data_IF_367632868002
#
_entry.id   IF_367632868002
#
_cell.length_a   1.000
_cell.length_b   1.000
_cell.length_c   1.000
_cell.angle_alpha   90.00
_cell.angle_beta   90.00
_cell.angle_gamma   90.00
#
_symmetry.space_group_name_H-M   'P 1'
#
loop_
_entity.id
_entity.type
_entity.pdbx_description
1 polymer ?
#
# COMPACT_ATOMS: atom_id res chain seq x y z
N UNK A 1 -41.50 90.19 9.19
CA UNK A 1 -40.39 90.06 9.66
C UNK A 1 -39.86 88.98 9.67
N UNK A 2 -38.21 88.41 9.04
CA UNK A 2 -37.61 87.55 9.57
C UNK A 2 -37.82 85.88 8.92
N UNK A 3 -37.02 85.51 7.67
CA UNK A 3 -36.20 84.59 6.71
C UNK A 3 -36.55 83.00 7.66
N UNK A 4 -37.00 82.44 6.69
CA UNK A 4 -36.78 80.61 6.91
C UNK A 4 -36.07 80.60 5.42
N UNK A 5 -34.82 79.76 5.62
CA UNK A 5 -33.79 79.68 4.48
C UNK A 5 -34.41 78.14 3.72
N UNK A 6 -34.14 77.35 2.69
CA UNK A 6 -34.14 76.20 2.20
C UNK A 6 -34.01 74.96 2.68
N UNK A 7 -34.45 73.70 1.77
CA UNK A 7 -33.84 72.75 2.19
C UNK A 7 -32.54 71.75 2.33
N UNK A 8 -32.15 70.84 3.13
CA UNK A 8 -30.51 69.83 2.89
C UNK A 8 -31.60 68.61 2.60
N UNK A 9 -31.23 67.80 1.51
CA UNK A 9 -31.74 66.34 1.43
C UNK A 9 -30.76 65.41 2.16
N UNK A 10 -30.81 64.95 2.81
CA UNK A 10 -29.65 63.53 3.25
C UNK A 10 -30.14 61.97 2.60
N UNK A 11 -28.98 61.77 1.81
CA UNK A 11 -29.51 60.43 1.19
C UNK A 11 -28.72 59.43 2.54
N UNK A 12 -30.36 58.56 2.94
CA UNK A 12 -30.06 57.22 3.38
C UNK A 12 -28.96 56.16 2.90
N UNK A 13 -27.94 55.96 3.38
CA UNK A 13 -26.96 54.83 3.15
C UNK A 13 -26.99 53.95 4.40
N UNK A 14 -28.38 52.98 4.67
CA UNK A 14 -28.56 52.30 5.43
C UNK A 14 -28.79 50.91 4.58
N UNK A 15 -27.41 50.31 4.23
CA UNK A 15 -27.43 48.92 3.75
C UNK A 15 -26.77 48.00 4.27
N UNK A 16 -25.17 48.59 4.43
CA UNK A 16 -24.34 47.67 4.88
C UNK A 16 -23.65 46.93 6.21
N UNK A 17 -24.43 47.38 7.19
CA UNK A 17 -23.84 47.19 9.05
C UNK A 17 -24.30 46.00 9.14
N UNK A 18 -25.57 45.50 9.00
CA UNK A 18 -26.06 44.58 9.08
C UNK A 18 -25.22 43.07 8.92
N UNK A 19 -24.77 42.85 8.07
CA UNK A 19 -23.93 41.82 7.40
C UNK A 19 -22.58 41.59 8.11
N UNK A 20 -22.25 42.49 8.43
CA UNK A 20 -20.46 42.23 10.14
C UNK A 20 -20.63 41.19 11.34
N UNK A 21 -21.85 41.59 11.47
CA UNK A 21 -22.19 40.51 12.65
C UNK A 21 -22.88 39.53 12.70
N UNK A 22 -22.74 39.17 11.79
CA UNK A 22 -23.59 37.46 11.57
C UNK A 22 -22.42 36.76 11.31
N UNK A 23 -21.51 36.58 10.80
CA UNK A 23 -20.20 36.00 10.53
C UNK A 23 -19.54 35.07 11.40
N UNK A 24 -19.65 35.60 12.55
CA UNK A 24 -18.85 35.18 13.79
C UNK A 24 -19.68 33.96 14.33
N UNK A 25 -21.07 33.94 13.85
CA UNK A 25 -22.66 33.13 14.23
C UNK A 25 -22.59 32.27 13.37
N UNK A 26 -22.28 32.52 12.37
CA UNK A 26 -22.37 31.07 11.13
C UNK A 26 -20.96 30.47 10.98
N UNK A 27 -20.09 31.03 11.77
CA UNK A 27 -18.90 29.97 11.40
C UNK A 27 -18.81 29.01 13.24
N UNK A 28 -19.91 29.59 14.14
CA UNK A 28 -19.76 28.73 15.30
C UNK A 28 -20.89 27.36 14.52
N UNK A 29 -21.98 27.88 13.97
CA UNK A 29 -23.12 27.07 13.58
C UNK A 29 -22.55 26.00 12.50
N UNK A 30 -21.90 26.45 11.59
CA UNK A 30 -21.40 25.27 11.30
C UNK A 30 -20.36 23.95 11.86
N UNK A 31 -19.65 24.60 12.92
CA UNK A 31 -18.92 23.89 13.72
C UNK A 31 -19.64 22.87 14.85
N UNK A 32 -21.11 23.42 14.44
CA UNK A 32 -22.04 22.15 15.71
C UNK A 32 -22.82 21.89 14.88
N UNK A 33 -23.15 22.17 13.56
CA UNK A 33 -23.76 21.21 12.71
C UNK A 33 -23.54 19.77 12.55
N UNK A 34 -21.78 19.88 12.03
CA UNK A 34 -21.40 18.82 11.87
C UNK A 34 -21.13 17.47 12.70
N UNK A 35 -21.04 18.22 14.12
CA UNK A 35 -21.30 17.34 15.33
C UNK A 35 -22.32 16.52 15.38
N UNK A 36 -23.88 16.65 14.70
CA UNK A 36 -24.66 16.37 14.83
C UNK A 36 -24.81 15.15 13.81
N UNK A 37 -24.17 15.44 12.86
CA UNK A 37 -24.30 13.91 11.84
C UNK A 37 -23.23 12.92 12.48
N UNK A 38 -21.79 13.24 12.72
CA UNK A 38 -21.16 12.39 13.52
C UNK A 38 -21.81 11.03 14.45
N UNK A 39 -22.34 12.01 15.21
CA UNK A 39 -22.97 11.33 16.50
C UNK A 39 -24.23 9.96 15.70
N UNK A 40 -25.11 10.48 15.10
CA UNK A 40 -25.80 9.93 14.37
C UNK A 40 -25.22 8.52 13.29
N UNK A 41 -24.04 9.19 12.95
CA UNK A 41 -23.18 8.13 12.22
C UNK A 41 -22.83 6.55 13.50
N UNK A 42 -22.17 6.99 14.49
CA UNK A 42 -21.70 6.28 15.57
C UNK A 42 -23.04 5.53 16.46
N UNK A 43 -23.92 6.47 15.93
CA UNK A 43 -25.11 5.87 16.93
C UNK A 43 -25.62 4.56 15.50
N UNK A 44 -25.79 3.91 14.75
CA UNK A 44 -25.93 3.65 13.25
C UNK A 44 -24.54 2.48 13.49
N UNK A 45 -23.46 3.30 13.63
CA UNK A 45 -22.31 2.14 13.83
C UNK A 45 -22.70 0.75 14.74
N UNK A 46 -23.13 1.28 16.14
CA UNK A 46 -23.73 0.58 17.44
C UNK A 46 -24.53 -0.33 16.65
N UNK A 47 -25.60 0.11 16.69
CA UNK A 47 -27.17 -0.58 15.64
C UNK A 47 -26.51 -1.43 15.08
N UNK A 48 -25.67 -1.22 13.87
CA UNK A 48 -25.28 -1.96 13.27
C UNK A 48 -24.72 -3.43 14.43
N UNK A 49 -23.61 -3.06 14.39
CA UNK A 49 -22.95 -4.11 15.26
C UNK A 49 -23.66 -4.93 16.25
N UNK A 50 -24.84 -4.27 17.16
CA UNK A 50 -25.67 -5.41 17.76
C UNK A 50 -25.91 -6.06 16.74
N UNK A 51 -26.53 -6.08 15.94
CA UNK A 51 -27.46 -6.84 14.60
C UNK A 51 -26.57 -7.77 13.86
N UNK A 52 -25.18 -7.49 14.51
CA UNK A 52 -23.95 -8.36 13.63
C UNK A 52 -23.39 -8.26 12.22
N UNK A 53 -23.71 -7.20 12.24
CA UNK A 53 -23.20 -6.29 11.04
C UNK A 53 -21.82 -5.54 12.00
N UNK A 54 -20.30 -6.62 11.44
CA UNK A 54 -19.46 -5.77 12.13
C UNK A 54 -18.79 -4.95 11.13
N UNK A 55 -18.94 -5.12 9.72
CA UNK A 55 -18.16 -4.47 8.78
C UNK A 55 -18.57 -3.01 8.46
N UNK A 56 -20.08 -3.25 8.50
CA UNK A 56 -21.12 -2.29 8.10
C UNK A 56 -20.59 -0.88 9.27
N UNK A 57 -20.45 -1.82 10.76
CA UNK A 57 -20.37 -0.62 12.19
C UNK A 57 -19.21 -0.13 11.81
N UNK A 58 -17.69 -0.90 11.56
CA UNK A 58 -16.95 -0.01 10.99
C UNK A 58 -16.64 0.76 9.75
N UNK A 59 -17.42 0.43 8.76
CA UNK A 59 -17.33 1.63 8.07
C UNK A 59 -18.71 2.93 8.39
N UNK A 60 -18.98 2.69 8.84
CA UNK A 60 -20.07 4.13 9.69
C UNK A 60 -19.23 4.35 11.01
N UNK A 61 -18.11 3.95 11.60
CA UNK A 61 -17.89 4.32 12.35
C UNK A 61 -16.65 5.36 11.89
N UNK A 62 -15.95 4.59 11.02
CA UNK A 62 -14.55 4.96 10.27
C UNK A 62 -15.38 6.16 9.64
N UNK A 63 -16.07 6.54 8.77
CA UNK A 63 -16.85 7.09 8.24
C UNK A 63 -16.93 9.36 9.20
N UNK A 64 -17.24 8.55 10.40
CA UNK A 64 -17.64 9.47 11.48
C UNK A 64 -16.29 10.50 11.58
N UNK A 65 -15.07 9.41 11.81
CA UNK A 65 -14.02 9.71 11.96
C UNK A 65 -13.07 10.49 10.92
N UNK A 66 -13.34 10.22 9.96
CA UNK A 66 -12.94 10.65 8.91
C UNK A 66 -13.31 12.26 8.50
N UNK A 67 -14.73 12.29 9.32
CA UNK A 67 -15.47 14.11 9.41
C UNK A 67 -15.29 14.44 10.65
N UNK A 68 -14.41 13.84 11.88
CA UNK A 68 -14.27 14.66 13.68
C UNK A 68 -13.33 13.31 13.20
N UNK A 69 -12.10 13.49 13.43
CA UNK A 69 -10.93 12.56 13.57
C UNK A 69 -11.01 12.50 15.72
N UNK A 70 -11.42 13.42 15.99
CA UNK A 70 -11.36 13.69 17.76
C UNK A 70 -12.76 13.12 18.27
N UNK A 71 -13.52 12.35 17.64
CA UNK A 71 -14.88 12.37 18.05
C UNK A 71 -14.85 10.61 19.17
N UNK A 72 -14.76 10.84 20.21
CA UNK A 72 -14.24 9.64 20.88
C UNK A 72 -15.58 8.64 21.43
N UNK A 73 -16.89 8.90 20.69
CA UNK A 73 -17.72 8.00 20.61
C UNK A 73 -17.57 7.33 19.22
N UNK A 74 -17.07 7.91 18.18
CA UNK A 74 -16.81 7.39 16.77
C UNK A 74 -15.70 6.40 17.17
N UNK A 75 -14.61 7.14 17.49
CA UNK A 75 -13.63 5.95 17.56
C UNK A 75 -13.60 4.46 19.16
N UNK A 76 -14.46 4.77 20.09
CA UNK A 76 -15.13 3.45 20.46
C UNK A 76 -15.89 2.40 19.32
N UNK A 77 -16.92 3.04 19.20
CA UNK A 77 -17.55 2.17 17.82
C UNK A 77 -16.42 1.34 17.12
N UNK A 78 -15.65 2.68 16.12
CA UNK A 78 -14.59 1.96 15.42
C UNK A 78 -14.03 0.51 16.27
N UNK A 79 -13.21 0.82 17.59
CA UNK A 79 -12.94 -0.37 18.09
C UNK A 79 -13.41 -1.48 18.45
N UNK A 80 -14.93 -1.20 18.79
CA UNK A 80 -15.87 -2.31 18.77
C UNK A 80 -16.19 -3.04 17.54
N UNK A 81 -16.32 -2.43 16.83
CA UNK A 81 -16.58 -3.02 15.51
C UNK A 81 -15.22 -4.03 15.17
N UNK A 82 -13.82 -3.15 15.12
CA UNK A 82 -13.04 -4.00 15.07
C UNK A 82 -12.48 -4.52 15.53
N UNK A 83 -12.76 -4.92 16.99
CA UNK A 83 -12.79 -5.94 17.68
C UNK A 83 -13.15 -7.16 17.04
N UNK A 84 -14.68 -6.91 17.25
CA UNK A 84 -16.00 -8.07 16.57
C UNK A 84 -14.92 -8.93 15.52
N UNK A 85 -14.64 -7.89 14.41
CA UNK A 85 -14.13 -8.38 12.69
C UNK A 85 -12.75 -9.41 13.46
N UNK A 86 -12.42 -8.84 14.25
CA UNK A 86 -10.94 -9.40 14.59
C UNK A 86 -11.03 -11.00 15.37
N UNK A 87 -11.80 -10.83 16.36
CA UNK A 87 -12.28 -12.04 16.78
C UNK A 87 -12.95 -13.68 16.07
N UNK A 88 -13.91 -13.02 15.23
CA UNK A 88 -14.18 -13.78 14.06
C UNK A 88 -13.37 -14.09 13.19
N UNK A 89 -11.95 -13.60 12.90
CA UNK A 89 -11.26 -13.38 11.68
C UNK A 89 -10.04 -14.35 12.62
N UNK A 90 -9.75 -14.27 13.89
CA UNK A 90 -9.18 -15.08 14.66
C UNK A 90 -9.40 -16.72 14.75
N UNK A 91 -11.20 -16.60 15.14
CA UNK A 91 -11.53 -17.63 14.56
C UNK A 91 -11.30 -18.83 13.69
N UNK A 92 -11.82 -17.77 12.17
CA UNK A 92 -11.40 -18.69 11.14
C UNK A 92 -10.50 -18.79 11.23
N UNK A 93 -9.17 -17.89 11.34
CA UNK A 93 -7.22 -18.89 11.44
C UNK A 93 -6.87 -20.20 12.23
N UNK A 94 -7.78 -19.72 13.29
CA UNK A 94 -7.50 -21.25 13.92
C UNK A 94 -7.67 -22.55 13.28
N UNK A 95 -9.30 -22.48 12.58
CA UNK A 95 -10.59 -23.23 12.06
C UNK A 95 -9.24 -23.94 11.11
N UNK A 96 -8.98 -23.07 10.26
CA UNK A 96 -8.09 -23.03 8.92
C UNK A 96 -6.90 -23.68 9.39
N UNK A 97 -6.00 -23.96 10.63
CA UNK A 97 -4.45 -23.68 10.53
C UNK A 97 -4.79 -25.48 11.11
N UNK A 98 -6.01 -26.10 11.50
CA UNK A 98 -6.29 -27.12 11.73
C UNK A 98 -6.08 -28.42 10.12
N UNK A 99 -6.69 -27.33 9.19
CA UNK A 99 -6.53 -28.13 7.88
C UNK A 99 -5.37 -27.60 6.57
N UNK A 100 -5.23 -26.39 6.80
CA UNK A 100 -3.94 -25.73 6.20
C UNK A 100 -3.23 -24.64 7.08
N UNK A 101 -2.28 -24.93 7.52
CA UNK A 101 -1.48 -24.08 8.07
C UNK A 101 -0.88 -22.96 7.39
N UNK A 102 -0.71 -23.09 5.77
CA UNK A 102 0.12 -22.15 5.52
C UNK A 102 -0.88 -21.07 4.48
N UNK A 103 -2.14 -21.75 4.75
CA UNK A 103 -3.19 -20.81 4.21
C UNK A 103 -3.71 -20.06 5.56
N UNK A 104 -3.59 -20.22 6.70
CA UNK A 104 -3.77 -20.06 8.16
C UNK A 104 -2.32 -18.81 8.17
N UNK A 105 -1.58 -19.29 7.93
CA UNK A 105 -0.60 -17.75 7.79
C UNK A 105 -0.60 -16.92 7.24
N UNK A 106 -1.13 -16.99 5.90
CA UNK A 106 -1.58 -16.06 5.12
C UNK A 106 -2.22 -15.32 5.24
N UNK A 107 -3.37 -15.75 6.07
CA UNK A 107 -4.97 -15.15 7.18
C UNK A 107 -4.17 -14.26 7.88
N UNK A 108 -3.31 -14.63 8.33
CA UNK A 108 -2.69 -13.97 9.72
C UNK A 108 -1.78 -12.58 9.35
N UNK A 109 -1.47 -13.04 8.37
CA UNK A 109 -1.17 -11.42 7.52
C UNK A 109 -1.90 -10.50 7.15
N UNK A 110 -3.11 -11.10 6.84
CA UNK A 110 -4.11 -9.94 6.14
C UNK A 110 -4.73 -9.85 7.88
N UNK A 111 -4.69 -10.02 8.56
CA UNK A 111 -5.10 -9.92 9.81
C UNK A 111 -4.80 -8.47 10.49
N UNK A 112 -3.34 -9.06 10.33
CA UNK A 112 -2.17 -8.05 10.61
C UNK A 112 -2.41 -6.81 9.50
N UNK A 113 -2.20 -6.56 8.72
CA UNK A 113 -2.44 -5.50 7.63
C UNK A 113 -4.16 -5.02 8.03
N UNK A 114 -4.69 -5.64 8.29
CA UNK A 114 -6.08 -4.91 8.70
C UNK A 114 -6.17 -3.85 9.67
N UNK A 115 -5.60 -4.72 10.83
CA UNK A 115 -4.60 -4.00 12.60
C UNK A 115 -4.10 -2.71 12.12
N UNK A 116 -3.23 -2.68 11.22
CA UNK A 116 -2.10 -1.58 10.91
C UNK A 116 -2.65 -0.72 10.20
N UNK A 117 -3.64 -0.85 8.94
CA UNK A 117 -4.73 0.42 8.58
C UNK A 117 -5.41 1.16 9.44
N UNK A 118 -6.35 -0.37 10.26
CA UNK A 118 -7.21 0.31 11.12
C UNK A 118 -6.27 1.19 12.25
N UNK A 119 -5.54 1.04 12.81
CA UNK A 119 -4.46 1.90 14.11
C UNK A 119 -5.09 3.49 13.55
N UNK A 120 -4.67 3.96 11.76
CA UNK A 120 -4.88 5.52 12.52
C UNK A 120 -6.64 5.95 12.61
N UNK A 121 -7.45 5.09 12.51
CA UNK A 121 -8.80 5.54 12.98
C UNK A 121 -9.35 4.67 14.48
N UNK A 122 -8.52 3.40 15.24
CA UNK A 122 -8.92 2.87 16.03
C UNK A 122 -7.73 2.15 16.53
N UNK A 123 -7.24 1.74 17.87
CA UNK A 123 -6.86 0.47 18.23
C UNK A 123 -7.42 -0.68 17.91
N UNK A 124 -7.53 -1.59 17.17
CA UNK A 124 -8.11 -2.84 17.02
C UNK A 124 -7.74 -4.07 18.07
N UNK A 125 -8.04 -4.30 19.12
CA UNK A 125 -7.85 -5.31 20.50
C UNK A 125 -7.72 -6.33 19.55
N UNK A 126 -7.13 -7.71 20.45
CA UNK A 126 -6.84 -8.88 19.88
C UNK A 126 -6.83 -10.05 21.45
N UNK A 127 -7.08 -10.83 21.44
CA UNK A 127 -7.15 -12.11 22.57
C UNK A 127 -5.65 -11.99 22.74
N UNK A 128 -5.66 -12.53 24.42
CA UNK A 128 -3.92 -11.71 24.97
C UNK A 128 -3.27 -13.28 24.44
N UNK A 129 -3.71 -14.20 23.97
CA UNK A 129 -3.16 -15.38 23.64
C UNK A 129 -2.46 -15.01 22.15
N UNK A 130 -3.52 -14.38 21.40
CA UNK A 130 -2.78 -14.09 19.89
C UNK A 130 -1.74 -13.68 19.55
N UNK A 131 -0.66 -13.18 20.13
CA UNK A 131 0.72 -12.37 19.91
C UNK A 131 1.04 -13.63 19.93
N UNK A 132 0.95 -14.98 20.17
CA UNK A 132 1.94 -16.27 20.39
C UNK A 132 1.57 -16.83 19.47
N UNK A 133 0.28 -17.23 19.39
CA UNK A 133 -0.17 -18.06 17.87
C UNK A 133 -0.06 -17.43 16.92
N UNK A 134 0.18 -15.97 16.63
CA UNK A 134 0.61 -15.22 15.18
C UNK A 134 2.23 -15.45 14.99
N UNK A 135 3.17 -15.38 16.12
CA UNK A 135 4.21 -15.89 16.16
C UNK A 135 4.40 -16.92 15.20
N UNK A 136 3.95 -18.31 15.94
CA UNK A 136 3.84 -19.38 15.64
C UNK A 136 3.28 -19.27 14.33
N UNK A 137 2.40 -19.77 13.48
CA UNK A 137 1.92 -19.39 12.53
C UNK A 137 2.93 -19.16 11.43
N UNK A 138 3.51 -17.74 11.97
CA UNK A 138 4.09 -17.00 10.71
C UNK A 138 5.99 -17.88 11.15
N UNK A 139 5.98 -18.18 11.96
CA UNK A 139 7.47 -19.16 12.19
C UNK A 139 7.03 -20.11 11.24
N UNK A 140 6.23 -20.59 11.62
CA UNK A 140 6.17 -22.41 10.92
C UNK A 140 6.31 -21.97 9.35
N UNK A 141 5.47 -20.97 8.68
CA UNK A 141 5.12 -21.11 7.61
C UNK A 141 6.84 -20.52 6.97
N UNK A 142 8.00 -19.39 7.84
CA UNK A 142 8.70 -18.58 6.99
C UNK A 142 9.89 -20.03 7.01
N UNK A 143 9.44 -21.15 8.32
CA UNK A 143 10.75 -22.49 8.02
C UNK A 143 10.03 -23.25 6.72
N UNK A 144 9.03 -23.34 6.60
CA UNK A 144 8.81 -24.15 5.61
C UNK A 144 9.24 -23.56 3.84
N UNK A 145 8.94 -22.57 3.85
CA UNK A 145 9.44 -21.48 2.72
C UNK A 145 10.79 -21.76 2.85
N UNK A 146 11.67 -21.34 3.86
CA UNK A 146 13.10 -21.09 3.53
C UNK A 146 13.64 -22.90 3.29
N UNK A 147 13.21 -23.76 3.84
CA UNK A 147 13.21 -25.24 3.40
C UNK A 147 13.08 -25.10 2.00
N UNK A 148 11.93 -25.41 1.68
CA UNK A 148 11.54 -25.12 0.10
C UNK A 148 12.26 -24.50 -1.00
N UNK A 149 12.99 -23.12 -0.22
CA UNK A 149 14.18 -22.44 -0.73
C UNK A 149 15.15 -22.68 -1.34
N UNK A 150 15.94 -23.81 -0.07
CA UNK A 150 16.93 -24.99 -0.09
C UNK A 150 16.67 -25.61 -0.82
N UNK A 151 15.79 -26.54 -0.79
CA UNK A 151 15.82 -27.69 -1.92
C UNK A 151 15.22 -27.29 -3.48
N UNK A 152 15.10 -26.48 -3.59
CA UNK A 152 14.90 -25.71 -4.92
C UNK A 152 15.80 -25.10 -5.95
N UNK A 153 17.05 -24.30 -5.00
CA UNK A 153 18.15 -24.03 -4.84
C UNK A 153 19.22 -25.16 -5.29
N UNK A 154 19.41 -25.94 -4.51
CA UNK A 154 20.39 -26.98 -4.83
C UNK A 154 19.54 -27.88 -6.17
N UNK A 155 18.18 -27.59 -6.10
CA UNK A 155 17.30 -28.79 -7.71
C UNK A 155 18.04 -27.77 -9.03
N UNK A 156 19.01 -26.60 -8.63
CA UNK A 156 18.70 -25.89 -9.71
C UNK A 156 17.71 -24.86 -9.83
N UNK A 157 16.53 -24.91 -9.27
CA UNK A 157 15.70 -23.87 -9.76
C UNK A 157 15.77 -22.01 -9.42
N UNK A 158 16.80 -21.31 -9.67
CA UNK A 158 17.24 -20.29 -8.40
C UNK A 158 15.73 -19.55 -8.59
N UNK A 159 14.81 -19.36 -9.92
CA UNK A 159 13.37 -18.39 -9.75
C UNK A 159 12.49 -19.22 -8.93
N UNK A 160 12.65 -20.02 -8.48
CA UNK A 160 11.57 -20.81 -7.36
C UNK A 160 12.06 -20.52 -6.47
N UNK A 161 13.50 -21.02 -5.88
CA UNK A 161 13.94 -20.36 -4.61
C UNK A 161 13.74 -19.34 -4.47
N UNK A 162 13.95 -18.10 -4.91
CA UNK A 162 14.07 -16.78 -4.67
C UNK A 162 12.23 -16.45 -4.41
N UNK A 163 11.57 -17.02 -4.86
CA UNK A 163 10.26 -16.93 -4.28
C UNK A 163 10.27 -17.71 -3.01
N UNK A 164 10.46 -18.89 -2.57
CA UNK A 164 10.17 -19.32 -1.32
C UNK A 164 11.18 -18.59 -0.27
N UNK A 165 12.49 -18.06 -0.64
CA UNK A 165 13.21 -17.49 0.13
C UNK A 165 12.80 -15.61 0.11
N UNK A 166 11.82 -15.25 -0.53
CA UNK A 166 10.91 -14.27 -0.37
C UNK A 166 9.76 -13.99 0.70
N UNK A 167 9.09 -15.30 0.44
CA UNK A 167 7.95 -15.90 1.25
C UNK A 167 8.32 -15.87 2.88
N UNK A 168 9.45 -16.43 2.66
CA UNK A 168 10.19 -16.91 4.17
C UNK A 168 10.42 -15.81 4.45
N UNK A 169 10.74 -14.45 4.33
CA UNK A 169 10.98 -13.13 4.62
C UNK A 169 10.32 -12.07 4.78
N UNK A 170 8.61 -12.53 4.17
CA UNK A 170 7.45 -11.70 4.23
C UNK A 170 6.99 -12.31 5.43
N UNK A 171 6.62 -13.64 6.00
CA UNK A 171 6.35 -14.18 6.82
C UNK A 171 7.08 -13.59 8.18
N UNK A 172 8.81 -13.68 8.00
CA UNK A 172 9.09 -13.00 9.27
C UNK A 172 10.38 -12.31 8.79
N UNK A 173 10.09 -11.23 9.17
CA UNK A 173 11.27 -10.03 9.00
C UNK A 173 12.36 -10.48 9.36
N UNK A 174 13.81 -10.58 9.06
CA UNK A 174 15.20 -11.14 9.64
C UNK A 174 15.16 -12.41 9.33
N UNK A 175 14.35 -13.51 8.83
CA UNK A 175 14.45 -14.95 9.00
C UNK A 175 15.26 -15.55 8.48
N UNK A 176 16.43 -15.56 9.62
CA UNK A 176 17.57 -16.02 9.32
C UNK A 176 18.73 -15.18 8.09
N UNK A 177 19.29 -16.00 7.25
CA UNK A 177 19.38 -15.74 5.81
C UNK A 177 18.57 -15.50 4.92
N UNK A 178 17.59 -15.65 4.82
CA UNK A 178 16.40 -15.75 4.07
C UNK A 178 16.60 -14.58 2.58
N UNK A 179 16.61 -13.30 3.52
CA UNK A 179 16.79 -12.06 1.83
C UNK A 179 18.41 -12.20 1.88
N UNK A 180 19.46 -12.70 1.68
CA UNK A 180 20.30 -12.86 0.88
C UNK A 180 20.23 -13.69 0.14
N UNK A 181 19.78 -15.05 0.79
CA UNK A 181 19.69 -16.14 -0.14
C UNK A 181 18.72 -15.78 -1.90
N UNK A 182 17.37 -15.04 -1.08
CA UNK A 182 16.49 -14.40 -2.01
C UNK A 182 17.42 -13.24 -3.40
N UNK A 183 18.35 -12.95 -2.57
CA UNK A 183 18.93 -12.15 -3.42
C UNK A 183 19.80 -12.95 -4.65
N UNK A 184 20.75 -13.67 -3.68
CA UNK A 184 21.61 -14.77 -4.31
C UNK A 184 20.86 -15.63 -5.26
N UNK A 185 19.68 -15.89 -5.24
CA UNK A 185 18.88 -16.78 -6.07
C UNK A 185 18.09 -16.30 -7.21
N UNK A 186 18.18 -14.65 -6.93
CA UNK A 186 17.69 -13.86 -7.99
C UNK A 186 18.45 -13.71 -8.90
N UNK A 187 19.82 -13.65 -8.59
CA UNK A 187 20.85 -13.23 -9.10
C UNK A 187 21.28 -14.26 -10.20
N UNK A 188 21.32 -15.85 -9.70
CA UNK A 188 21.55 -16.99 -10.29
C UNK A 188 20.21 -16.83 -11.60
N UNK A 189 18.54 -16.30 -10.98
CA UNK A 189 17.68 -16.57 -11.90
C UNK A 189 17.76 -15.05 -12.96
N UNK A 190 18.30 -14.22 -12.81
CA UNK A 190 18.39 -13.34 -13.94
C UNK A 190 18.34 -14.04 -15.18
N UNK A 191 17.79 -13.67 -16.24
CA UNK A 191 18.64 -13.56 -17.94
C UNK A 191 18.74 -12.18 -18.07
N UNK A 192 19.96 -11.68 -18.48
CA UNK A 192 21.01 -10.75 -19.10
C UNK A 192 20.35 -10.61 -20.53
N UNK A 193 19.83 -9.24 -21.05
CA UNK A 193 19.73 -9.07 -22.07
C UNK A 193 20.67 -7.81 -22.35
N UNK A 194 21.36 -8.18 -23.35
CA UNK A 194 22.12 -6.36 -23.99
C UNK A 194 21.59 -6.80 -25.55
N UNK A 195 21.26 -4.96 -25.54
CA UNK A 195 20.60 -4.49 -26.76
C UNK A 195 21.97 -4.02 -27.62
N UNK A 196 22.33 -4.36 -28.53
CA UNK A 196 23.99 -4.38 -29.12
C UNK A 196 23.49 -3.41 -30.09
N UNK A 197 24.77 -2.03 -30.99
CA UNK A 197 24.62 -1.22 -31.83
C UNK A 197 24.05 -1.99 -32.82
N UNK A 198 22.94 -1.79 -34.08
CA UNK A 198 22.54 -2.50 -35.06
C UNK A 198 23.10 -2.11 -36.29
N UNK A 199 23.33 -3.23 -37.32
CA UNK A 199 24.58 -2.66 -38.17
C UNK A 199 23.83 -2.00 -39.49
N UNK A 200 24.95 -1.02 -39.59
CA UNK A 200 24.23 0.17 -40.21
C UNK A 200 25.71 0.80 -41.39
N UNK A 201 25.16 1.21 -42.09
CA UNK A 201 26.06 1.97 -43.71
C UNK A 201 27.42 2.75 -42.87
N UNK A 202 28.61 2.68 -43.38
CA UNK A 202 29.35 3.39 -42.66
C UNK A 202 29.17 4.80 -42.21
N UNK A 203 28.26 5.36 -43.24
CA UNK A 203 28.25 6.89 -43.06
C UNK A 203 27.09 7.23 -42.16
N UNK A 204 26.60 5.78 -41.08
CA UNK A 204 25.04 6.18 -40.73
C UNK A 204 25.36 4.85 -39.43
N UNK A 205 26.56 4.80 -39.40
CA UNK A 205 27.15 3.87 -37.82
C UNK A 205 26.61 4.21 -36.30
N UNK A 206 26.25 5.74 -36.45
CA UNK A 206 25.64 6.38 -35.53
C UNK A 206 24.18 6.19 -35.28
N UNK A 207 23.53 5.74 -36.34
CA UNK A 207 22.19 5.67 -36.17
C UNK A 207 21.94 4.43 -35.68
N UNK A 208 22.76 3.14 -36.11
CA UNK A 208 22.54 1.64 -35.34
C UNK A 208 22.58 1.98 -34.32
N UNK A 209 23.38 2.76 -33.29
CA UNK A 209 24.28 2.89 -32.00
C UNK A 209 22.55 3.87 -31.12
N UNK A 210 22.26 5.19 -31.90
CA UNK A 210 21.12 5.46 -31.16
C UNK A 210 19.63 4.82 -31.54
N UNK A 211 19.47 4.09 -31.99
CA UNK A 211 18.33 2.93 -32.37
C UNK A 211 18.50 1.92 -31.66
N UNK A 212 19.47 1.34 -30.84
CA UNK A 212 20.01 0.54 -30.19
C UNK A 212 19.81 0.88 -28.55
N UNK A 213 20.23 1.96 -28.45
CA UNK A 213 20.11 3.18 -27.29
C UNK A 213 18.59 3.26 -26.94
N UNK A 214 17.91 3.44 -28.09
CA UNK A 214 16.38 4.10 -27.75
C UNK A 214 15.45 2.88 -27.30
N UNK A 215 15.77 1.71 -28.41
CA UNK A 215 14.94 0.46 -27.73
C UNK A 215 15.69 0.25 -26.06
N UNK A 216 17.13 0.12 -26.23
CA UNK A 216 17.18 -0.21 -24.76
C UNK A 216 16.47 0.41 -23.77
N UNK A 217 16.09 1.58 -23.50
CA UNK A 217 15.19 2.77 -23.00
C UNK A 217 14.10 2.17 -22.32
N UNK A 218 13.28 1.94 -23.80
CA UNK A 218 12.00 1.78 -24.34
C UNK A 218 11.88 0.54 -22.81
N UNK A 219 13.00 -0.75 -23.29
CA UNK A 219 12.77 -2.26 -23.16
C UNK A 219 12.65 -2.10 -21.52
N UNK A 220 13.69 -0.84 -20.66
CA UNK A 220 14.13 -1.25 -19.26
C UNK A 220 12.85 -0.38 -18.58
N UNK A 221 11.76 0.58 -19.73
CA UNK A 221 10.63 0.98 -18.45
C UNK A 221 9.46 -0.15 -19.00
N UNK A 222 9.62 -0.96 -20.39
CA UNK A 222 8.70 -1.78 -20.31
C UNK A 222 8.64 -3.15 -19.34
N UNK A 223 10.12 -3.71 -19.02
CA UNK A 223 10.71 -4.55 -18.37
C UNK A 223 10.53 -4.84 -17.00
N UNK A 224 10.61 -3.53 -16.60
CA UNK A 224 10.78 -2.98 -14.73
C UNK A 224 9.84 -4.06 -14.26
N UNK A 225 10.19 -4.74 -13.16
CA UNK A 225 9.46 -5.38 -12.07
C UNK A 225 8.10 -4.49 -11.74
N UNK A 226 7.04 -4.97 -11.66
CA UNK A 226 7.12 -6.42 -11.35
C UNK A 226 7.03 -7.42 -12.89
N UNK A 227 6.55 -6.97 -14.23
CA UNK A 227 6.19 -7.06 -15.26
C UNK A 227 6.95 -8.47 -15.85
N UNK A 228 8.86 -8.33 -15.72
CA UNK A 228 9.97 -8.79 -15.89
C UNK A 228 10.65 -9.02 -14.43
N UNK A 229 10.41 -9.53 -13.56
CA UNK A 229 11.48 -9.64 -12.28
C UNK A 229 12.92 -10.30 -12.79
N UNK A 230 12.89 -11.19 -13.43
CA UNK A 230 13.66 -12.21 -13.39
C UNK A 230 14.41 -11.66 -15.23
N UNK A 231 14.26 -10.65 -15.74
CA UNK A 231 14.92 -10.12 -16.79
C UNK A 231 15.82 -8.92 -16.24
N UNK A 232 17.10 -8.65 -16.54
CA UNK A 232 18.05 -7.38 -16.72
C UNK A 232 18.26 -7.11 -17.70
N UNK A 233 17.65 -5.82 -18.72
CA UNK A 233 18.26 -4.86 -19.14
C UNK A 233 19.75 -4.71 -19.00
N UNK A 234 20.64 -4.98 -19.76
CA UNK A 234 22.50 -4.27 -19.47
C UNK A 234 22.62 -2.84 -19.68
N UNK A 235 23.08 -1.85 -19.06
CA UNK A 235 23.57 -0.64 -19.39
C UNK A 235 24.54 -0.91 -20.46
N UNK A 236 24.64 -0.08 -21.81
CA UNK A 236 25.11 0.14 -22.93
C UNK A 236 26.81 0.14 -22.51
N UNK A 237 27.56 0.81 -21.39
CA UNK A 237 28.51 1.13 -20.71
C UNK A 237 28.97 -0.22 -20.52
N UNK A 238 28.07 -1.32 -19.98
CA UNK A 238 28.85 -2.38 -19.31
C UNK A 238 28.98 -3.35 -20.26
N UNK A 239 28.23 -3.06 -21.85
CA UNK A 239 28.56 -4.19 -22.66
C UNK A 239 29.20 -3.91 -23.64
N UNK A 240 30.25 -2.33 -23.77
CA UNK A 240 31.10 -1.72 -24.32
C UNK A 240 32.24 -2.22 -23.75
N UNK A 241 32.69 -2.56 -22.27
CA UNK A 241 33.57 -2.62 -21.19
C UNK A 241 34.20 -4.53 -21.97
N UNK A 242 32.93 -5.22 -22.00
CA UNK A 242 33.06 -6.74 -21.45
C UNK A 242 33.23 -7.12 -22.84
N UNK A 243 32.56 -6.56 -23.84
CA UNK A 243 33.08 -7.15 -25.82
C UNK A 243 33.40 -6.02 -26.03
N UNK A 244 34.36 -6.76 -26.87
CA UNK A 244 35.21 -6.44 -28.23
C UNK A 244 34.13 -6.08 -29.34
N UNK A 245 33.99 -5.52 -29.85
CA UNK A 245 32.84 -5.21 -31.39
C UNK A 245 33.35 -6.60 -32.33
N UNK A 246 34.69 -6.87 -32.39
CA UNK A 246 35.13 -7.73 -33.09
C UNK A 246 34.50 -9.28 -32.59
N UNK A 247 34.96 -9.45 -31.51
CA UNK A 247 33.98 -10.85 -30.96
C UNK A 247 32.29 -10.94 -31.40
N UNK A 248 31.45 -10.25 -31.17
CA UNK A 248 30.02 -10.19 -32.03
C UNK A 248 29.81 -10.44 -33.31
N UNK A 249 30.93 -10.08 -34.19
CA UNK A 249 30.75 -10.88 -35.90
C UNK A 249 30.77 -12.22 -36.09
N UNK A 250 31.36 -13.12 -35.05
CA UNK A 250 31.40 -14.43 -34.68
C UNK A 250 29.84 -15.15 -34.26
N UNK A 251 29.13 -14.16 -33.84
CA UNK A 251 27.74 -15.01 -32.84
C UNK A 251 26.81 -14.50 -34.32
N UNK A 252 27.06 -14.32 -35.17
CA UNK A 252 25.90 -13.60 -36.42
C UNK A 252 25.83 -14.72 -37.29
N UNK A 253 26.12 -15.99 -37.15
CA UNK A 253 25.97 -17.21 -38.42
C UNK A 253 25.18 -18.52 -37.82
#
# INVERSE_FOLDING_TARGET
>A
MMHSTPADIYVTKGGLIMFRRLAPVLLVIALVVGCAGTSKLSEKSEQKLAGGDAWRAWHLATRALDKEPGNPRARAAATAAGASIAEEWQRRIRALAEVDSMGAAGEVLKLAEFRANAAHYATVPVGAGWPEEERTLRRAAARLHYQNGIEAFQSKRPKKACGEFSDAERFVTGYRDAAKRADRALDEALSRVAVVPFRASPRDASLGVQVARAWRDELIEDLAPPAARFTRIMAGDAIERDMRVSDLDGLSR
#
